data_IF_509172088994
#
_entry.id   IF_509172088994
#
_cell.length_a   1.000
_cell.length_b   1.000
_cell.length_c   1.000
_cell.angle_alpha   90.00
_cell.angle_beta   90.00
_cell.angle_gamma   90.00
#
_symmetry.space_group_name_H-M   'P 1'
#
loop_
_entity.id
_entity.type
_entity.pdbx_description
1 polymer ?
#
# COMPACT_ATOMS: atom_id res chain seq x y z
N UNK A 1 -12.99 14.66 -10.76
CA UNK A 1 -12.68 13.75 -10.14
C UNK A 1 -11.37 13.71 -9.49
N UNK A 2 -10.93 13.33 -8.43
CA UNK A 2 -9.18 12.72 -7.42
C UNK A 2 -8.92 11.84 -8.28
N UNK A 3 -7.66 12.07 -8.97
CA UNK A 3 -6.88 11.65 -9.45
C UNK A 3 -6.04 9.91 -9.20
N UNK A 4 -6.17 10.09 -7.20
CA UNK A 4 -5.74 9.27 -6.79
C UNK A 4 -7.07 8.24 -5.62
N UNK A 5 -6.61 6.88 -5.64
CA UNK A 5 -7.28 6.42 -4.08
C UNK A 5 -6.30 6.18 -3.16
N UNK A 6 -6.45 6.57 -1.57
CA UNK A 6 -6.13 6.67 -0.68
C UNK A 6 -6.54 5.57 0.25
N UNK A 7 -5.60 4.38 0.02
CA UNK A 7 -5.69 3.89 1.06
C UNK A 7 -5.36 4.11 2.72
N UNK A 8 -6.47 4.24 3.56
CA UNK A 8 -6.36 4.41 4.80
C UNK A 8 -5.81 3.48 5.85
N UNK A 9 -6.26 2.14 5.56
CA UNK A 9 -6.23 1.41 6.49
C UNK A 9 -5.71 -0.24 5.59
N UNK A 10 -4.82 -0.59 6.36
CA UNK A 10 -4.73 -2.42 6.15
C UNK A 10 -3.95 -2.89 7.83
N UNK A 11 -4.60 -4.00 7.82
CA UNK A 11 -4.22 -4.59 9.32
C UNK A 11 -4.01 -5.84 8.74
N UNK A 12 -3.20 -6.70 9.35
CA UNK A 12 -2.95 -7.87 9.41
C UNK A 12 -2.68 -8.46 10.63
N UNK A 13 -3.40 -9.60 11.20
CA UNK A 13 -3.55 -10.34 12.13
C UNK A 13 -1.92 -10.95 12.61
N UNK A 14 -1.01 -10.98 13.30
CA UNK A 14 0.14 -11.09 13.89
C UNK A 14 1.07 -12.31 12.91
N UNK A 15 -0.23 -13.96 13.46
CA UNK A 15 -0.29 -14.97 13.17
C UNK A 15 0.11 -14.94 11.87
N UNK A 16 -1.09 -14.11 11.20
CA UNK A 16 -0.83 -14.45 9.13
C UNK A 16 0.20 -13.66 8.64
N UNK A 17 1.14 -12.48 9.05
CA UNK A 17 2.22 -11.73 8.41
C UNK A 17 3.12 -12.62 7.69
N UNK A 18 3.74 -11.94 6.95
CA UNK A 18 5.18 -12.42 6.31
C UNK A 18 4.72 -14.27 5.34
N UNK A 19 3.28 -14.38 5.61
CA UNK A 19 2.43 -15.43 4.40
C UNK A 19 2.29 -15.39 3.68
N UNK A 20 2.80 -13.69 2.84
CA UNK A 20 1.54 -13.27 1.49
C UNK A 20 0.84 -12.88 1.24
N UNK A 21 0.13 -13.18 2.54
CA UNK A 21 -1.54 -12.44 2.58
C UNK A 21 -1.87 -11.13 1.79
N UNK A 22 -0.58 -9.95 2.67
CA UNK A 22 -0.88 -8.65 2.54
C UNK A 22 -0.27 -8.02 0.97
N UNK A 23 0.71 -8.73 0.49
CA UNK A 23 1.28 -9.04 -0.74
C UNK A 23 -0.27 -9.23 -1.32
N UNK A 24 -0.76 -10.19 -1.41
CA UNK A 24 -1.67 -10.86 -2.58
C UNK A 24 -2.73 -9.47 -2.43
N UNK A 25 -3.24 -8.99 -1.05
CA UNK A 25 -4.85 -7.97 -1.20
C UNK A 25 -3.62 -6.59 -1.81
N UNK A 26 -2.82 -6.14 -1.79
CA UNK A 26 -2.10 -5.07 -2.38
C UNK A 26 -2.28 -5.14 -3.58
N UNK A 27 -1.30 -6.49 -3.81
CA UNK A 27 -1.57 -6.52 -5.33
C UNK A 27 -2.48 -5.90 -6.05
N UNK A 28 -3.78 -6.72 -5.77
CA UNK A 28 -5.45 -6.39 -6.37
C UNK A 28 -5.56 -4.88 -6.15
N UNK A 29 -5.59 -4.44 -5.06
CA UNK A 29 -5.60 -2.86 -5.09
C UNK A 29 -4.55 -2.25 -6.23
N UNK A 30 -3.51 -2.46 -6.41
CA UNK A 30 -2.78 -2.00 -7.35
C UNK A 30 -3.26 -2.23 -8.70
N UNK A 31 -3.57 -3.26 -8.83
CA UNK A 31 -4.44 -3.67 -10.17
C UNK A 31 -5.58 -3.11 -10.11
N UNK A 32 -6.59 -2.64 -9.46
CA UNK A 32 -7.63 -1.91 -9.00
C UNK A 32 -7.57 -0.45 -9.84
N UNK A 33 -6.33 -0.09 -9.18
CA UNK A 33 -6.11 1.34 -9.08
C UNK A 33 -5.57 1.83 -10.28
N UNK A 34 -4.99 0.63 -10.92
CA UNK A 34 -3.95 0.64 -12.83
C UNK A 34 -5.54 0.96 -13.94
N UNK A 35 -6.43 -0.02 -13.41
CA UNK A 35 -7.51 -0.72 -14.26
C UNK A 35 -8.49 1.12 -14.18
N UNK A 36 -8.45 1.46 -13.10
CA UNK A 36 -9.62 2.71 -13.03
C UNK A 36 -8.58 4.11 -13.66
N UNK A 37 -7.80 3.87 -13.63
CA UNK A 37 -6.41 5.06 -14.31
C UNK A 37 -6.23 6.06 -13.03
N UNK A 38 -5.85 5.53 -12.32
CA UNK A 38 -5.37 6.12 -10.38
C UNK A 38 -4.63 5.81 -10.30
N UNK A 39 -3.58 6.75 -9.43
CA UNK A 39 -2.60 6.52 -8.52
C UNK A 39 -3.40 6.09 -7.06
N UNK A 40 -2.34 5.02 -6.36
CA UNK A 40 -2.64 4.59 -5.57
C UNK A 40 -2.19 5.13 -4.39
N UNK A 41 -2.07 5.61 -3.39
CA UNK A 41 -1.51 6.45 -2.18
C UNK A 41 -1.74 5.97 -0.82
N UNK A 42 -0.67 5.49 0.09
CA UNK A 42 -0.83 5.26 1.54
C UNK A 42 0.33 6.20 2.46
N UNK A 43 -0.41 6.09 3.85
CA UNK A 43 0.10 6.89 4.62
C UNK A 43 0.74 5.95 5.34
N UNK A 44 2.53 5.99 5.61
CA UNK A 44 3.16 4.82 6.49
C UNK A 44 3.74 5.62 7.65
N UNK A 45 3.38 4.81 8.95
CA UNK A 45 3.93 5.78 9.68
C UNK A 45 4.74 4.85 10.63
N UNK A 46 5.30 3.77 10.33
CA UNK A 46 6.30 2.80 10.69
C UNK A 46 6.97 2.12 9.73
N UNK A 47 8.30 1.80 10.14
CA UNK A 47 9.55 1.20 9.27
C UNK A 47 9.14 0.12 8.17
N UNK A 48 8.65 -0.93 8.87
CA UNK A 48 8.04 -2.17 8.93
C UNK A 48 7.05 -2.11 7.83
N UNK A 49 6.07 -1.62 7.64
CA UNK A 49 5.16 -0.89 6.73
C UNK A 49 5.48 -0.12 5.44
N UNK A 50 7.01 0.58 5.90
CA UNK A 50 7.70 1.37 4.80
C UNK A 50 8.06 0.45 3.82
N UNK A 51 9.13 -0.60 4.52
CA UNK A 51 9.77 -1.25 3.70
C UNK A 51 8.68 -2.34 2.82
N UNK A 52 7.59 -2.74 3.58
CA UNK A 52 6.74 -3.88 3.12
C UNK A 52 6.10 -3.02 1.83
N UNK A 53 5.74 -1.88 1.54
CA UNK A 53 4.89 -1.21 0.27
C UNK A 53 6.05 -0.36 -1.00
N UNK A 54 7.84 -0.68 -0.34
CA UNK A 54 9.00 -0.35 -0.89
C UNK A 54 9.09 -1.49 -1.92
N UNK A 55 8.98 -2.79 -1.16
CA UNK A 55 9.07 -4.24 -2.00
C UNK A 55 7.73 -4.59 -3.04
N UNK A 56 6.68 -3.55 -2.83
CA UNK A 56 5.48 -3.95 -3.71
C UNK A 56 5.95 -2.56 -4.79
N UNK A 57 6.96 -1.93 -4.86
CA UNK A 57 7.08 -0.80 -5.90
C UNK A 57 6.53 0.34 -5.32
N UNK A 58 5.93 0.67 -4.42
CA UNK A 58 5.43 1.97 -4.44
C UNK A 58 7.00 2.80 -3.77
N UNK A 59 6.25 3.85 -4.04
CA UNK A 59 7.55 5.22 -3.88
C UNK A 59 7.44 6.36 -2.98
N UNK A 60 8.34 6.49 -1.98
CA UNK A 60 7.83 7.78 -1.60
C UNK A 60 8.16 9.08 -1.65
N UNK A 61 7.14 9.82 -1.68
CA UNK A 61 6.55 10.96 -2.40
C UNK A 61 6.51 12.19 -1.42
N UNK A 62 6.22 12.29 -0.13
CA UNK A 62 6.57 12.97 0.90
C UNK A 62 7.24 12.18 2.14
N UNK A 63 8.05 13.12 3.29
CA UNK A 63 7.73 12.71 4.20
C UNK A 63 7.44 13.61 5.34
N UNK A 64 6.67 13.98 5.93
CA UNK A 64 6.28 15.16 6.90
C UNK A 64 7.03 14.64 8.22
N UNK A 65 7.76 15.64 8.96
CA UNK A 65 8.00 15.58 9.94
C UNK A 65 7.59 15.93 11.05
#
# INVERSE_FOLDING_TARGET
>A
MKKFFLLRRIYLDKSYRRQRLGTQILENIITFSKLANKELRVNVYDEEAEKFYKRLGLKKILQIT
#
